data_IF_499264276430
#
_entry.id   IF_499264276430
#
_cell.length_a   1.000
_cell.length_b   1.000
_cell.length_c   1.000
_cell.angle_alpha   90.00
_cell.angle_beta   90.00
_cell.angle_gamma   90.00
#
_symmetry.space_group_name_H-M   'P 1'
#
loop_
_entity.id
_entity.type
_entity.pdbx_description
1 polymer ?
#
# COMPACT_ATOMS: atom_id res chain seq x y z
N UNK A 1 -19.00 -10.93 3.91
CA UNK A 1 -18.77 -10.15 4.62
C UNK A 1 -17.59 -9.53 3.99
N UNK A 2 -17.53 -8.73 3.72
CA UNK A 2 -16.42 -7.50 3.56
C UNK A 2 -14.86 -8.00 3.27
N UNK A 3 -14.62 -7.59 1.46
CA UNK A 3 -12.81 -7.69 1.23
C UNK A 3 -12.65 -6.05 2.16
N UNK A 4 -11.65 -6.36 2.24
CA UNK A 4 -11.05 -5.26 3.72
C UNK A 4 -11.25 -4.65 4.93
N UNK A 5 -12.19 -4.76 5.76
CA UNK A 5 -12.26 -4.36 6.75
C UNK A 5 -10.89 -4.38 7.84
N UNK A 6 -9.84 -5.33 7.74
CA UNK A 6 -8.55 -5.74 8.02
C UNK A 6 -7.72 -5.00 7.27
N UNK A 7 -7.89 -4.17 6.34
CA UNK A 7 -6.78 -4.06 5.44
C UNK A 7 -6.20 -5.57 4.41
N UNK A 8 -6.11 -6.78 5.11
CA UNK A 8 -5.56 -7.83 3.83
C UNK A 8 -7.41 -7.74 2.96
N UNK A 9 -6.91 -8.35 2.07
CA UNK A 9 -7.76 -9.41 0.69
C UNK A 9 -8.41 -10.40 1.60
N UNK A 10 -9.17 -10.10 2.20
CA UNK A 10 -10.33 -11.03 3.18
C UNK A 10 -10.76 -12.52 2.32
N UNK A 11 -10.92 -13.20 2.73
CA UNK A 11 -11.39 -14.99 2.92
C UNK A 11 -12.51 -15.05 1.84
N UNK A 12 -12.81 -13.51 0.95
CA UNK A 12 -13.66 -13.95 0.11
C UNK A 12 -13.20 -14.11 -1.29
N UNK A 13 -14.23 -15.31 -2.43
CA UNK A 13 -13.94 -15.63 -3.18
C UNK A 13 -13.99 -14.13 -4.11
N UNK A 14 -12.83 -13.84 -4.86
CA UNK A 14 -13.46 -12.27 -5.80
C UNK A 14 -12.28 -12.84 -6.65
N UNK A 15 -12.30 -12.11 -7.80
CA UNK A 15 -11.63 -12.46 -9.23
C UNK A 15 -11.41 -11.06 -9.31
N UNK A 16 -10.29 -10.87 -9.43
CA UNK A 16 -9.22 -10.11 -10.32
C UNK A 16 -9.81 -9.74 -11.60
N UNK A 17 -10.12 -8.41 -11.88
CA UNK A 17 -10.91 -8.60 -13.43
C UNK A 17 -9.47 -7.64 -13.96
N UNK A 18 -9.17 -6.69 -13.54
CA UNK A 18 -8.47 -5.13 -13.94
C UNK A 18 -7.73 -4.60 -13.36
N UNK A 19 -7.05 -3.67 -13.86
CA UNK A 19 -5.89 -2.98 -12.89
C UNK A 19 -5.65 -1.76 -13.83
N UNK A 20 -6.15 -0.63 -13.79
CA UNK A 20 -6.14 0.55 -14.59
C UNK A 20 -4.80 1.33 -13.83
N UNK A 21 -3.90 1.36 -14.79
CA UNK A 21 -3.19 2.30 -14.45
C UNK A 21 -2.89 4.29 -14.54
N UNK A 22 -2.94 5.06 -13.68
CA UNK A 22 -3.11 6.68 -13.71
C UNK A 22 -1.84 6.43 -14.43
N UNK A 23 -1.93 6.95 -15.90
CA UNK A 23 -0.60 7.25 -16.58
C UNK A 23 -0.16 8.82 -16.73
N UNK A 24 -0.64 9.49 -15.88
CA UNK A 24 -0.58 10.55 -15.39
C UNK A 24 0.34 11.31 -13.85
N UNK A 25 0.51 10.29 -12.87
CA UNK A 25 0.56 10.35 -11.71
C UNK A 25 2.25 9.40 -10.85
N UNK A 26 2.86 9.84 -12.36
CA UNK A 26 4.44 9.08 -11.61
C UNK A 26 5.07 10.20 -10.36
N UNK A 27 4.51 10.27 -9.65
CA UNK A 27 5.30 11.34 -8.74
C UNK A 27 6.52 11.55 -8.41
N UNK A 28 7.03 12.25 -9.14
CA UNK A 28 8.88 12.32 -8.64
C UNK A 28 8.84 12.55 -7.11
N UNK A 29 9.64 11.47 -6.99
CA UNK A 29 10.05 11.23 -5.19
C UNK A 29 9.49 11.79 -4.08
N UNK A 30 8.02 11.20 -4.28
CA UNK A 30 7.13 12.15 -2.82
C UNK A 30 7.65 10.95 -1.96
N UNK A 31 7.58 11.57 -0.88
CA UNK A 31 8.06 11.07 0.26
C UNK A 31 8.75 9.78 0.59
N UNK A 32 9.99 10.25 0.00
CA UNK A 32 11.84 9.32 -0.18
C UNK A 32 11.18 7.89 -0.97
N UNK A 33 10.33 7.45 -1.29
CA UNK A 33 9.66 6.83 -2.53
C UNK A 33 9.29 6.73 -3.96
N UNK A 34 8.98 6.29 -4.68
CA UNK A 34 8.51 6.04 -5.69
C UNK A 34 7.30 5.46 -5.86
N UNK A 35 6.21 6.37 -6.34
CA UNK A 35 4.79 6.14 -6.05
C UNK A 35 4.36 6.02 -7.50
N UNK A 36 3.02 5.20 -7.13
CA UNK A 36 2.33 4.96 -8.03
C UNK A 36 0.84 4.95 -8.02
N UNK A 37 0.36 5.45 -8.35
CA UNK A 37 -1.70 5.27 -8.58
C UNK A 37 -2.22 4.32 -9.67
N UNK A 38 -3.06 2.94 -8.91
CA UNK A 38 -3.80 2.22 -9.68
C UNK A 38 -5.08 2.02 -9.15
N UNK A 39 -5.95 2.07 -10.07
CA UNK A 39 -7.01 1.38 -9.44
C UNK A 39 -7.64 -0.48 -10.32
N UNK A 40 -7.36 -1.40 -9.00
CA UNK A 40 -7.58 -2.84 -9.07
C UNK A 40 -9.42 -2.96 -8.99
N UNK A 41 -9.89 -3.52 -10.33
CA UNK A 41 -10.80 -3.69 -10.39
C UNK A 41 -11.39 -5.56 -10.09
N UNK A 42 -11.95 -5.26 -9.32
CA UNK A 42 -12.49 -7.20 -8.42
C UNK A 42 -14.44 -7.49 -9.16
N UNK A 43 -14.30 -8.25 -9.07
CA UNK A 43 -15.64 -9.16 -8.99
C UNK A 43 -15.89 -10.17 -8.20
N UNK A 44 -17.19 -9.79 -7.51
CA UNK A 44 -18.01 -10.52 -6.58
C UNK A 44 -19.31 -10.92 -7.00
N UNK A 45 -20.19 -11.61 -5.79
CA UNK A 45 -21.20 -11.90 -6.19
C UNK A 45 -22.49 -11.18 -6.65
N UNK A 46 -21.67 -9.28 -6.05
CA UNK A 46 -22.76 -8.24 -6.34
C UNK A 46 -22.69 -7.83 -7.51
N UNK A 47 -21.29 -7.80 -8.20
CA UNK A 47 -20.87 -7.06 -9.26
C UNK A 47 -19.46 -6.78 -9.16
N UNK A 48 -19.10 -5.77 -10.69
CA UNK A 48 -17.67 -5.58 -10.25
C UNK A 48 -17.63 -4.34 -9.21
N UNK A 49 -16.35 -4.57 -8.49
CA UNK A 49 -15.82 -3.75 -7.16
C UNK A 49 -14.49 -3.12 -7.74
N UNK A 50 -14.21 -1.65 -8.02
CA UNK A 50 -13.15 -0.35 -8.49
C UNK A 50 -12.62 -0.18 -7.19
N UNK A 51 -11.07 -0.49 -6.29
CA UNK A 51 -10.32 -0.30 -5.34
C UNK A 51 -9.20 0.90 -6.04
N UNK A 52 -9.51 2.10 -5.68
CA UNK A 52 -8.25 2.58 -5.69
C UNK A 52 -7.55 2.57 -5.31
N UNK A 53 -5.85 2.04 -5.32
CA UNK A 53 -4.47 2.17 -4.34
C UNK A 53 -3.51 2.83 -4.60
N UNK A 54 -2.71 2.78 -3.70
CA UNK A 54 -1.60 3.77 -3.70
C UNK A 54 -0.31 2.20 -3.91
N UNK A 55 0.26 2.75 -4.51
CA UNK A 55 1.69 1.44 -4.43
C UNK A 55 2.98 2.41 -4.56
N UNK A 56 3.84 1.94 -3.32
CA UNK A 56 4.95 3.00 -3.00
C UNK A 56 6.07 1.18 -3.22
N UNK A 57 6.83 2.23 -3.80
CA UNK A 57 8.25 1.28 -4.16
C UNK A 57 9.23 2.45 -3.35
N UNK A 58 10.94 1.21 -2.97
CA UNK A 58 11.94 2.06 -2.54
C UNK A 58 12.12 2.43 -4.07
N UNK A 59 13.04 3.87 -3.78
CA UNK A 59 13.75 4.98 -4.93
C UNK A 59 15.06 3.98 -5.67
N UNK A 60 15.09 3.79 -6.81
CA UNK A 60 15.65 3.26 -7.55
C UNK A 60 17.62 3.61 -7.62
N UNK A 61 17.16 5.47 -7.07
CA UNK A 61 19.15 5.66 -6.66
C UNK A 61 19.91 5.33 -5.34
N UNK A 62 20.46 4.65 -5.86
CA UNK A 62 21.06 3.92 -4.15
C UNK A 62 21.69 5.21 -3.61
N UNK A 63 22.72 5.93 -4.24
CA UNK A 63 23.32 6.64 -3.85
C UNK A 63 22.35 7.92 -2.25
N UNK A 64 21.40 7.89 -2.88
CA UNK A 64 20.09 8.75 -2.46
C UNK A 64 19.63 7.58 -1.22
N UNK A 65 19.11 6.57 -1.22
CA UNK A 65 18.59 5.51 -0.49
C UNK A 65 19.65 5.27 0.75
N UNK A 66 20.61 5.22 0.79
CA UNK A 66 21.89 4.96 1.73
C UNK A 66 22.02 6.61 2.11
N UNK A 67 22.28 7.31 1.46
CA UNK A 67 22.32 8.83 2.46
C UNK A 67 21.14 9.29 2.94
N UNK A 68 19.90 8.84 3.09
CA UNK A 68 18.71 8.97 3.62
C UNK A 68 18.25 7.40 4.71
N UNK A 69 18.87 6.52 4.25
CA UNK A 69 18.34 5.38 5.27
C UNK A 69 17.23 4.62 4.66
N UNK A 70 16.76 4.80 3.50
CA UNK A 70 15.49 4.81 2.77
C UNK A 70 15.08 3.32 3.32
N UNK A 71 15.83 2.21 3.36
CA UNK A 71 15.55 0.57 3.41
C UNK A 71 15.15 0.99 4.82
N UNK A 72 15.39 1.70 5.55
CA UNK A 72 15.03 1.30 7.25
C UNK A 72 13.88 1.84 7.44
N UNK A 73 13.60 3.27 6.98
CA UNK A 73 12.70 3.92 6.96
C UNK A 73 11.17 2.78 5.94
N UNK A 74 11.45 2.80 5.24
CA UNK A 74 10.58 1.33 4.36
C UNK A 74 10.23 0.49 5.18
N UNK A 75 11.18 -0.48 5.46
CA UNK A 75 10.86 -1.64 6.68
C UNK A 75 10.08 -1.06 8.35
N UNK A 76 10.82 0.54 8.26
CA UNK A 76 9.49 0.71 9.50
C UNK A 76 8.09 0.93 9.11
N UNK A 77 8.02 1.75 7.91
CA UNK A 77 6.34 1.47 7.61
C UNK A 77 6.01 -0.09 7.30
N UNK A 78 6.18 -1.07 7.02
CA UNK A 78 5.84 -2.44 6.39
C UNK A 78 5.53 -2.53 8.19
N UNK A 79 6.87 -2.73 9.07
CA UNK A 79 6.18 -3.01 10.53
C UNK A 79 5.13 -2.18 11.43
N UNK A 80 5.31 -0.88 10.53
CA UNK A 80 4.26 -0.14 11.51
C UNK A 80 2.89 -0.23 11.04
N UNK A 81 2.36 -0.82 9.84
CA UNK A 81 1.10 -1.51 9.28
C UNK A 81 0.56 -3.06 9.79
N UNK A 82 1.87 -3.70 9.62
CA UNK A 82 1.88 -5.13 9.71
C UNK A 82 1.46 -5.70 11.68
N UNK A 83 2.61 -4.90 12.25
CA UNK A 83 2.49 -4.82 13.83
C UNK A 83 1.97 -4.43 14.29
N UNK A 84 2.31 -3.10 14.48
CA UNK A 84 2.16 -2.01 15.27
C UNK A 84 0.46 -1.75 14.99
N UNK A 85 0.13 -1.27 14.00
CA UNK A 85 -1.22 -0.92 14.29
C UNK A 85 -2.15 -2.15 14.60
N UNK A 86 -1.91 -3.23 14.43
CA UNK A 86 -2.67 -3.93 14.32
C UNK A 86 -2.81 -4.38 16.18
N UNK A 87 -1.25 -3.88 17.29
CA UNK A 87 -1.27 -4.31 18.37
C UNK A 87 -1.60 -3.13 19.09
N UNK A 88 -2.28 -2.01 18.71
CA UNK A 88 -2.44 -0.82 19.07
C UNK A 88 -4.02 -0.34 18.67
N UNK A 89 -4.77 -1.11 17.71
CA UNK A 89 -5.83 -1.05 17.26
C UNK A 89 -6.97 -2.09 18.32
N UNK A 90 -6.96 -2.41 19.38
CA UNK A 90 -7.55 -3.49 20.45
C UNK A 90 -8.56 -3.27 20.31
N UNK A 91 -9.06 -1.68 20.18
CA UNK A 91 -10.25 -1.65 20.48
C UNK A 91 -11.38 -1.11 19.16
N UNK A 92 -10.77 -1.44 17.88
CA UNK A 92 -10.70 -0.65 16.83
C UNK A 92 -11.28 0.37 16.53
N UNK A 93 -10.85 1.59 16.92
CA UNK A 93 -10.31 3.03 16.98
C UNK A 93 -9.46 3.30 16.18
N UNK A 94 -7.81 2.77 15.77
CA UNK A 94 -7.24 3.37 15.29
C UNK A 94 -7.21 3.02 13.83
N UNK A 95 -7.96 1.68 13.35
CA UNK A 95 -7.97 1.42 11.61
C UNK A 95 -8.52 2.77 11.04
N UNK A 96 -9.58 3.62 11.80
CA UNK A 96 -10.30 4.16 10.62
C UNK A 96 -8.96 5.63 10.28
N UNK A 97 -7.75 5.56 11.05
CA UNK A 97 -7.26 6.74 11.22
C UNK A 97 -6.45 6.79 10.16
N UNK A 98 -6.03 5.48 9.37
CA UNK A 98 -5.01 4.98 8.55
C UNK A 98 -5.21 4.66 7.50
N UNK A 99 -4.81 4.90 6.17
CA UNK A 99 -5.36 4.64 5.26
C UNK A 99 -5.19 3.14 5.24
N UNK A 100 -6.34 2.13 4.64
CA UNK A 100 -6.48 0.84 4.64
C UNK A 100 -5.25 0.27 3.99
N UNK A 101 -4.48 -0.96 4.80
CA UNK A 101 -3.59 -1.39 4.27
C UNK A 101 -3.78 -2.85 3.42
N UNK A 102 -2.95 -2.90 1.73
CA UNK A 102 -3.17 -3.73 1.21
C UNK A 102 -2.23 -4.98 1.40
N UNK A 103 -1.19 -4.80 1.67
CA UNK A 103 -0.06 -5.64 1.08
C UNK A 103 1.21 -4.28 1.87
N UNK A 104 2.04 -5.36 2.15
CA UNK A 104 3.31 -5.15 2.42
C UNK A 104 4.90 -5.55 2.21
N UNK A 105 5.77 -5.44 1.61
CA UNK A 105 7.06 -6.26 1.90
C UNK A 105 8.25 -5.87 1.69
N UNK A 106 8.82 -5.97 2.40
CA UNK A 106 10.14 -5.32 2.99
C UNK A 106 10.92 -6.08 3.81
N UNK A 107 12.56 -6.62 2.40
CA UNK A 107 13.54 -7.93 3.07
C UNK A 107 14.63 -7.00 3.50
N UNK A 108 15.61 -7.76 4.13
CA UNK A 108 16.76 -7.51 4.52
C UNK A 108 17.57 -7.36 3.25
N UNK A 109 17.70 -7.51 2.04
CA UNK A 109 18.23 -7.77 1.21
C UNK A 109 18.40 -5.63 0.56
N UNK A 110 19.36 -5.43 -0.25
CA UNK A 110 19.20 -3.80 -0.95
C UNK A 110 18.68 -3.74 -2.47
N UNK A 111 18.22 -5.00 -2.36
CA UNK A 111 17.46 -4.99 -4.14
C UNK A 111 15.70 -4.06 -3.62
N UNK A 112 15.76 -3.28 -3.98
CA UNK A 112 14.42 -2.02 -4.10
C UNK A 112 13.23 -2.75 -4.88
N UNK A 113 13.16 -3.42 -5.37
CA UNK A 113 12.05 -4.25 -6.20
C UNK A 113 11.41 -5.47 -5.07
N UNK A 114 12.34 -5.58 -4.13
CA UNK A 114 11.64 -6.74 -2.82
C UNK A 114 10.71 -5.20 -1.74
N UNK A 115 10.82 -4.30 -2.03
CA UNK A 115 10.50 -3.34 -1.12
C UNK A 115 9.24 -2.50 -2.07
N UNK A 116 7.82 -3.34 -1.03
CA UNK A 116 6.30 -3.07 -1.86
C UNK A 116 5.33 -2.59 -0.79
N UNK A 117 4.82 -1.56 -0.75
CA UNK A 117 3.51 -1.15 -0.29
C UNK A 117 2.59 -0.61 -0.70
N UNK A 118 1.15 -1.24 -0.15
CA UNK A 118 0.16 -1.24 -1.23
C UNK A 118 -1.25 -0.59 -0.33
N UNK A 119 -1.52 0.97 -0.11
CA UNK A 119 -2.58 1.65 0.19
C UNK A 119 -3.18 1.67 -0.20
N UNK A 120 -4.64 2.39 0.22
CA UNK A 120 -5.69 2.46 0.00
C UNK A 120 -5.51 4.39 -0.82
N UNK A 121 -5.61 4.88 -2.18
CA UNK A 121 -5.44 5.96 -2.60
C UNK A 121 -6.45 6.96 -2.02
N UNK A 122 -6.03 8.22 -1.26
CA UNK A 122 -6.49 9.15 -0.23
C UNK A 122 -6.86 10.08 -0.89
N UNK A 123 -6.66 10.45 -2.80
CA UNK A 123 -6.72 11.49 -3.11
C UNK A 123 -8.21 11.77 -3.67
N UNK A 124 -8.85 11.15 -3.51
CA UNK A 124 -10.30 11.16 -3.26
C UNK A 124 -11.20 12.36 -1.98
N UNK A 125 -10.24 11.92 -1.35
CA UNK A 125 -10.82 12.50 0.57
C UNK A 125 -10.05 13.42 0.29
N UNK A 126 -9.05 14.09 -0.28
CA UNK A 126 -8.62 15.59 -0.37
C UNK A 126 -7.39 15.58 0.23
N UNK A 127 -6.63 14.38 0.32
CA UNK A 127 -5.09 14.24 -0.18
C UNK A 127 -4.41 14.10 -0.63
#
# INVERSE_FOLDING_TARGET
>A
HWIAASGRLGEGKVKFVDCLFDSGSSGEAQFASSVCFLVAVFEDDRGLVAQPMLVKYNLDDELTRNWLNLNEQFRNEVILYNKVLPFLDRDNAIIGIFPRYFFGSASESDNPSEYTIVLEDLRSSGF
#
